data_IF_644819546779
#
_entry.id   IF_644819546779
#
_cell.length_a   1.000
_cell.length_b   1.000
_cell.length_c   1.000
_cell.angle_alpha   90.00
_cell.angle_beta   90.00
_cell.angle_gamma   90.00
#
_symmetry.space_group_name_H-M   'P 1'
#
loop_
_entity.id
_entity.type
_entity.pdbx_description
1 polymer ?
#
# COMPACT_ATOMS: atom_id res chain seq x y z
N UNK A 1 -13.48 3.25 -10.11
CA UNK A 1 -12.82 2.03 -9.77
C UNK A 1 -11.35 2.27 -10.90
N UNK A 2 -10.12 1.82 -10.30
CA UNK A 2 -8.94 1.90 -10.83
C UNK A 2 -8.72 1.27 -11.76
N UNK A 3 -7.37 2.01 -12.40
CA UNK A 3 -7.40 0.74 -13.99
C UNK A 3 -6.74 -0.33 -13.65
N UNK A 4 -6.98 -1.12 -14.13
CA UNK A 4 -5.92 -2.85 -13.91
C UNK A 4 -4.40 -2.87 -14.32
N UNK A 5 -3.85 -2.92 -13.14
CA UNK A 5 -2.40 -2.65 -12.91
C UNK A 5 -2.14 -4.12 -13.81
N UNK A 6 -0.79 -4.06 -14.18
CA UNK A 6 -0.10 -4.85 -15.01
C UNK A 6 1.37 -4.97 -14.54
N UNK A 7 1.87 -6.48 -15.13
CA UNK A 7 3.44 -6.43 -14.02
C UNK A 7 4.53 -5.34 -15.34
N UNK A 8 4.40 -4.95 -15.88
CA UNK A 8 4.64 -4.16 -17.56
C UNK A 8 4.66 -2.36 -16.85
N UNK A 9 3.42 -2.16 -16.03
CA UNK A 9 2.88 -0.96 -15.52
C UNK A 9 3.66 -1.35 -14.20
N UNK A 10 3.89 -1.31 -13.32
CA UNK A 10 4.46 -1.66 -11.89
C UNK A 10 6.34 -1.62 -12.32
N UNK A 11 6.65 -2.38 -13.19
CA UNK A 11 8.14 -2.12 -13.85
C UNK A 11 8.67 -1.24 -14.58
N UNK A 12 7.31 -0.41 -14.95
CA UNK A 12 7.83 0.85 -15.14
C UNK A 12 8.22 2.20 -14.35
N UNK A 13 7.42 1.78 -12.78
CA UNK A 13 8.32 2.94 -11.44
C UNK A 13 8.70 1.97 -10.64
N UNK A 14 8.83 0.94 -10.72
CA UNK A 14 9.48 0.18 -9.50
C UNK A 14 10.71 -0.63 -10.41
N UNK A 15 12.15 -1.14 -9.93
CA UNK A 15 12.52 -1.48 -10.05
C UNK A 15 12.51 -2.90 -10.52
N UNK A 16 12.14 -3.88 -11.23
CA UNK A 16 11.80 -5.31 -11.33
C UNK A 16 11.70 -6.54 -10.08
N UNK A 17 13.26 -6.11 -9.80
CA UNK A 17 13.93 -6.70 -8.94
C UNK A 17 13.17 -6.77 -7.49
N UNK A 18 12.34 -5.71 -7.29
CA UNK A 18 12.22 -4.99 -6.00
C UNK A 18 9.98 -5.26 -6.57
N UNK A 19 10.13 -6.49 -7.04
CA UNK A 19 8.51 -6.80 -7.01
C UNK A 19 8.36 -8.00 -6.62
N UNK A 20 7.68 -8.54 -5.49
CA UNK A 20 7.43 -10.03 -4.83
C UNK A 20 6.36 -10.34 -5.46
N UNK A 21 6.62 -11.59 -5.90
CA UNK A 21 5.36 -12.45 -5.88
C UNK A 21 5.13 -13.63 -5.12
N UNK A 22 4.26 -14.35 -4.84
CA UNK A 22 4.50 -15.41 -4.10
C UNK A 22 3.63 -16.81 -4.76
N UNK A 23 4.16 -17.62 -4.17
CA UNK A 23 3.92 -19.16 -4.45
C UNK A 23 2.84 -19.61 -4.34
N UNK A 24 2.24 -20.57 -4.40
CA UNK A 24 0.86 -21.02 -4.29
C UNK A 24 1.02 -21.67 -2.41
N UNK A 25 2.15 -22.51 -1.72
CA UNK A 25 1.75 -22.71 -0.53
C UNK A 25 1.67 -21.07 0.55
N UNK A 26 2.48 -19.93 0.11
CA UNK A 26 2.66 -18.75 0.82
C UNK A 26 1.10 -18.26 0.58
N UNK A 27 -0.19 -18.55 -0.19
CA UNK A 27 -1.14 -17.96 -0.37
C UNK A 27 -1.94 -19.10 0.07
N UNK A 28 -1.56 -19.86 0.88
CA UNK A 28 -2.83 -20.88 1.46
C UNK A 28 -3.68 -20.58 1.72
N UNK A 29 -3.77 -19.32 2.34
CA UNK A 29 -4.99 -18.52 3.01
C UNK A 29 -5.83 -17.80 2.04
N UNK A 30 -5.59 -17.39 0.65
CA UNK A 30 -6.34 -16.76 0.01
C UNK A 30 -6.89 -17.85 -1.06
N UNK A 31 -8.27 -17.68 -0.75
CA UNK A 31 -9.24 -18.43 -1.28
C UNK A 31 -10.07 -17.33 -2.37
N UNK A 32 -9.58 -16.30 -2.94
CA UNK A 32 -10.04 -15.21 -3.65
C UNK A 32 -9.01 -15.00 -4.62
N UNK A 33 -9.76 -16.17 -6.15
CA UNK A 33 -8.84 -16.59 -6.95
C UNK A 33 -8.34 -14.96 -7.79
N UNK A 34 -8.69 -13.79 -7.69
CA UNK A 34 -8.20 -12.73 -8.60
C UNK A 34 -7.07 -11.84 -7.80
N UNK A 35 -6.94 -12.52 -6.38
CA UNK A 35 -5.65 -12.18 -5.08
C UNK A 35 -4.75 -13.16 -5.69
N UNK A 36 -5.08 -13.86 -6.06
CA UNK A 36 -3.86 -15.15 -5.77
C UNK A 36 -3.59 -15.06 -7.44
N UNK A 37 -3.65 -14.49 -8.56
CA UNK A 37 -3.34 -14.54 -9.98
C UNK A 37 -2.90 -13.03 -9.76
N UNK A 38 -3.13 -12.21 -9.08
CA UNK A 38 -1.91 -10.46 -8.72
C UNK A 38 -0.78 -10.89 -8.03
N UNK A 39 -0.81 -11.90 -6.97
CA UNK A 39 0.68 -11.66 -6.10
C UNK A 39 0.95 -12.80 -6.95
N UNK A 40 0.78 -14.20 -7.83
CA UNK A 40 2.00 -14.86 -8.32
C UNK A 40 2.48 -14.17 -9.85
N UNK A 41 1.56 -13.46 -10.12
CA UNK A 41 1.95 -12.97 -11.62
C UNK A 41 2.21 -11.08 -12.03
N UNK A 42 1.81 -10.58 -10.77
CA UNK A 42 2.07 -9.60 -10.65
C UNK A 42 3.47 -8.93 -9.38
N UNK A 43 2.69 -9.19 -8.49
CA UNK A 43 2.87 -8.69 -7.01
C UNK A 43 2.87 -7.58 -6.52
N UNK A 44 3.74 -7.26 -5.34
CA UNK A 44 3.67 -5.96 -5.01
C UNK A 44 5.15 -5.53 -4.84
N UNK A 45 5.43 -4.04 -5.03
CA UNK A 45 6.50 -3.82 -4.49
C UNK A 45 6.79 -3.74 -3.06
N UNK A 46 8.34 -4.36 -3.02
CA UNK A 46 9.46 -3.89 -1.56
C UNK A 46 10.28 -2.78 -1.96
N UNK A 47 9.46 -2.06 -0.93
CA UNK A 47 10.28 -1.12 -0.33
C UNK A 47 11.18 -0.97 1.05
N UNK A 48 11.97 -0.45 1.06
CA UNK A 48 12.77 -0.31 2.27
C UNK A 48 12.11 0.83 3.30
N UNK A 49 11.52 1.85 2.00
CA UNK A 49 11.67 3.14 2.75
C UNK A 49 10.46 3.83 1.72
N UNK A 50 9.48 4.62 1.93
CA UNK A 50 8.51 5.17 1.30
C UNK A 50 7.10 4.95 2.09
N UNK A 51 6.43 5.06 1.37
CA UNK A 51 5.09 5.69 1.96
C UNK A 51 3.87 3.76 2.14
N UNK A 52 4.80 3.07 1.99
CA UNK A 52 4.78 1.85 1.86
C UNK A 52 5.66 1.05 2.17
N UNK A 53 5.33 -0.01 2.80
CA UNK A 53 7.08 -0.83 3.83
C UNK A 53 6.28 -2.08 3.35
N UNK A 54 6.36 -3.36 2.49
CA UNK A 54 6.25 -4.49 2.30
C UNK A 54 6.73 -5.23 4.00
N UNK A 55 5.81 -6.21 4.32
CA UNK A 55 6.38 -7.15 5.27
C UNK A 55 7.86 -7.82 5.12
N UNK A 56 8.47 -7.85 5.22
CA UNK A 56 9.38 -8.65 5.13
C UNK A 56 9.40 -10.26 5.06
N UNK A 57 8.93 -10.65 5.68
CA UNK A 57 7.85 -12.10 6.06
C UNK A 57 7.73 -12.40 5.00
N UNK A 58 6.55 -11.90 4.04
CA UNK A 58 5.68 -11.81 3.07
C UNK A 58 6.19 -12.52 2.03
N UNK A 59 7.56 -12.50 1.37
CA UNK A 59 7.23 -13.76 0.01
C UNK A 59 7.82 -15.09 0.74
N UNK A 60 7.54 -15.06 1.97
CA UNK A 60 7.45 -16.84 2.48
C UNK A 60 6.53 -17.24 3.02
N UNK A 61 5.57 -16.38 3.96
CA UNK A 61 4.66 -16.83 4.40
C UNK A 61 3.93 -15.36 4.79
N UNK A 62 2.57 -16.18 4.42
CA UNK A 62 1.46 -14.51 4.90
C UNK A 62 0.84 -14.84 6.63
N UNK A 63 0.85 -14.21 7.63
CA UNK A 63 0.07 -14.39 8.90
C UNK A 63 -1.13 -13.64 8.80
N UNK A 64 -1.95 -14.34 9.67
CA UNK A 64 -3.17 -13.45 10.09
C UNK A 64 -2.87 -12.42 11.20
N UNK A 65 -3.61 -11.04 10.70
CA UNK A 65 -3.67 -10.56 11.97
C UNK A 65 -3.25 -10.57 13.37
N UNK A 66 -4.40 -11.84 13.99
CA UNK A 66 -4.15 -12.33 14.85
C UNK A 66 -3.03 -13.02 15.48
N UNK A 67 -2.10 -13.52 14.28
CA UNK A 67 -0.81 -14.37 15.10
C UNK A 67 0.11 -13.43 14.97
N UNK A 68 -0.04 -12.23 13.59
CA UNK A 68 1.00 -11.35 13.36
C UNK A 68 1.39 -10.47 14.71
N UNK A 69 0.37 -10.17 15.84
CA UNK A 69 0.28 -8.90 16.68
C UNK A 69 -0.91 -8.36 17.60
N UNK A 70 -1.85 -8.80 16.65
CA UNK A 70 -2.77 -8.42 18.10
C UNK A 70 -3.40 -9.40 18.90
N UNK A 71 -3.34 -10.48 18.51
CA UNK A 71 -4.17 -11.55 19.06
C UNK A 71 -5.32 -11.27 19.30
N UNK A 72 -5.75 -11.19 20.85
CA UNK A 72 -7.22 -11.20 21.19
C UNK A 72 -7.61 -9.43 21.21
N UNK A 73 -6.81 -8.86 20.87
CA UNK A 73 -6.97 -7.29 20.77
C UNK A 73 -7.19 -7.14 19.23
N UNK A 74 -7.13 -8.20 18.18
CA UNK A 74 -7.46 -7.78 16.72
C UNK A 74 -8.93 -7.00 16.69
N UNK A 75 -9.43 -6.00 15.79
CA UNK A 75 -10.85 -5.57 15.81
C UNK A 75 -11.97 -6.76 15.73
N UNK A 76 -13.01 -7.10 16.21
CA UNK A 76 -14.31 -8.08 15.68
C UNK A 76 -14.15 -8.48 13.91
N UNK A 77 -13.79 -9.50 14.00
CA UNK A 77 -14.01 -9.41 11.88
C UNK A 77 -12.88 -9.60 11.49
N UNK A 78 -12.18 -9.15 12.06
CA UNK A 78 -10.52 -8.44 10.68
C UNK A 78 -9.26 -9.40 11.63
N UNK A 79 -9.35 -10.13 12.56
CA UNK A 79 -8.77 -11.62 13.28
C UNK A 79 -8.03 -12.44 11.94
N UNK A 80 -9.34 -12.65 11.19
CA UNK A 80 -8.76 -13.73 10.13
C UNK A 80 -7.71 -12.99 8.86
N UNK A 81 -7.66 -12.17 9.11
CA UNK A 81 -6.80 -11.12 7.63
C UNK A 81 -5.62 -11.37 7.63
N UNK A 82 -4.82 -11.03 6.06
CA UNK A 82 -3.72 -11.65 5.99
C UNK A 82 -3.14 -9.94 6.36
N UNK A 83 -1.97 -9.98 7.28
CA UNK A 83 -0.85 -8.65 7.03
C UNK A 83 -0.13 -8.60 6.09
N UNK A 84 0.27 -7.71 5.15
CA UNK A 84 0.71 -7.32 3.91
C UNK A 84 1.92 -6.10 4.40
N UNK A 85 1.68 -5.17 4.76
CA UNK A 85 2.26 -3.98 5.03
C UNK A 85 2.49 -2.84 6.04
N UNK A 86 3.04 -2.10 5.78
CA UNK A 86 3.02 -0.82 6.84
C UNK A 86 2.32 0.04 5.05
N UNK A 87 1.29 0.88 5.52
CA UNK A 87 1.16 1.94 4.84
C UNK A 87 1.10 3.49 5.45
N UNK A 88 2.10 4.17 5.14
CA UNK A 88 2.41 5.55 6.18
C UNK A 88 2.29 4.87 7.99
N UNK A 89 1.35 5.08 8.50
CA UNK A 89 1.55 4.89 10.01
C UNK A 89 0.35 3.61 10.25
N UNK A 90 -0.04 3.17 9.65
CA UNK A 90 -1.48 2.00 9.51
C UNK A 90 -1.22 0.86 8.95
N UNK A 91 -1.31 -0.49 9.54
CA UNK A 91 -1.39 -1.91 9.10
C UNK A 91 -2.27 -1.76 7.21
N UNK A 92 -1.80 -2.33 6.77
CA UNK A 92 -2.66 -3.33 5.41
C UNK A 92 -2.68 -4.20 5.79
N UNK A 93 -3.99 -5.03 5.64
CA UNK A 93 -4.34 -5.93 5.64
C UNK A 93 -5.28 -6.86 4.19
N UNK A 94 -5.24 -7.81 4.20
CA UNK A 94 -5.81 -8.51 2.85
C UNK A 94 -7.26 -9.24 3.47
N UNK A 95 -8.31 -9.08 3.03
CA UNK A 95 -9.62 -10.07 3.35
C UNK A 95 -9.40 -11.29 2.04
N UNK A 96 -8.58 -12.40 2.87
CA UNK A 96 -7.98 -13.60 1.76
C UNK A 96 -9.79 -14.04 1.04
N UNK A 97 -10.74 -14.06 1.61
CA UNK A 97 -11.91 -14.83 1.28
C UNK A 97 -12.52 -13.54 0.30
N UNK A 98 -12.27 -12.37 0.33
CA UNK A 98 -13.03 -11.60 -0.52
C UNK A 98 -12.38 -10.39 -1.80
N UNK A 99 -10.67 -10.88 -0.89
CA UNK A 99 -9.70 -9.78 -2.19
C UNK A 99 -9.66 -8.72 -1.22
N UNK A 100 -10.87 -7.88 -0.61
CA UNK A 100 -10.29 -6.51 -0.01
C UNK A 100 -9.53 -5.73 0.75
N UNK A 101 -9.06 -4.96 0.62
CA UNK A 101 -7.60 -4.43 1.25
C UNK A 101 -8.23 -3.52 2.04
N UNK A 102 -7.75 -3.49 3.70
CA UNK A 102 -8.03 -2.54 4.41
C UNK A 102 -6.92 -1.99 4.90
N UNK A 103 -7.30 -1.05 5.96
CA UNK A 103 -6.43 -0.35 6.76
C UNK A 103 -6.57 -0.44 8.37
N UNK A 104 -5.69 -1.02 9.33
CA UNK A 104 -5.98 -1.39 11.06
C UNK A 104 -5.18 -0.02 11.42
N UNK A 105 -5.93 0.96 11.95
CA UNK A 105 -5.03 1.88 12.26
C UNK A 105 -4.24 1.58 13.39
N UNK A 106 -3.06 2.18 14.23
CA UNK A 106 -2.56 1.68 15.25
C UNK A 106 -3.17 2.61 16.60
N UNK A 107 -3.99 3.83 15.88
CA UNK A 107 -4.49 4.70 17.33
C UNK A 107 -6.46 4.45 17.28
N UNK A 108 -6.85 3.90 16.68
CA UNK A 108 -8.22 3.42 16.17
C UNK A 108 -8.51 1.73 17.13
N UNK A 109 -9.79 1.65 17.40
CA UNK A 109 -10.28 0.09 17.35
C UNK A 109 -10.32 -0.32 16.28
N UNK A 110 -11.15 0.40 14.92
CA UNK A 110 -11.68 -0.09 14.09
C UNK A 110 -10.98 -0.29 12.69
N UNK A 111 -11.52 -1.20 12.10
CA UNK A 111 -10.97 -1.30 10.29
C UNK A 111 -11.55 -0.37 9.44
N UNK A 112 -10.72 -0.15 8.29
CA UNK A 112 -11.26 1.06 7.74
C UNK A 112 -11.08 0.44 6.21
N UNK A 113 -11.45 0.18 5.56
CA UNK A 113 -11.96 -0.46 4.06
C UNK A 113 -10.92 1.04 3.24
N UNK A 114 -9.83 0.31 2.61
CA UNK A 114 -8.77 1.03 2.05
C UNK A 114 -9.05 0.74 0.47
N UNK A 115 -8.84 -0.27 -0.03
CA UNK A 115 -9.20 -0.53 -1.41
C UNK A 115 -10.13 -1.74 -1.68
N UNK A 116 -10.28 -1.64 -3.03
CA UNK A 116 -11.33 -2.49 -3.47
C UNK A 116 -10.87 -4.23 -4.11
N UNK A 117 -8.96 -4.16 -4.31
CA UNK A 117 -8.86 -5.05 -4.45
C UNK A 117 -7.35 -4.57 -4.53
N UNK A 118 -6.00 -5.61 -4.82
CA UNK A 118 -4.49 -5.26 -5.29
C UNK A 118 -4.67 -4.88 -6.16
N UNK A 119 -5.28 -4.29 -7.23
CA UNK A 119 -4.98 -3.71 -8.12
C UNK A 119 -5.27 -2.07 -8.21
N UNK A 120 -6.37 -2.21 -7.40
CA UNK A 120 -6.67 -0.30 -6.61
C UNK A 120 -5.19 0.34 -6.02
N UNK A 121 -4.99 -1.03 -4.55
CA UNK A 121 -3.49 -1.24 -3.88
C UNK A 121 -2.50 -0.24 -4.70
N UNK A 122 -2.05 -1.29 -5.98
CA UNK A 122 -1.16 -1.35 -6.80
C UNK A 122 -1.16 -0.38 -7.48
N UNK A 123 -2.16 0.45 -8.48
CA UNK A 123 -2.63 1.66 -8.81
C UNK A 123 -1.90 2.94 -8.25
N UNK A 124 -2.35 2.79 -6.84
CA UNK A 124 -2.07 3.81 -5.73
C UNK A 124 -0.30 4.15 -5.51
N UNK A 125 -0.20 3.07 -5.15
CA UNK A 125 1.48 2.98 -5.15
C UNK A 125 2.26 3.52 -6.51
N UNK A 126 1.81 2.92 -7.37
CA UNK A 126 2.78 3.52 -8.64
C UNK A 126 2.39 5.33 -8.16
N UNK A 127 1.08 6.05 -8.28
CA UNK A 127 0.69 6.84 -8.40
C UNK A 127 1.80 7.98 -7.70
N UNK A 128 1.84 6.99 -6.29
CA UNK A 128 2.59 7.71 -4.93
C UNK A 128 4.34 7.36 -5.93
N UNK A 129 4.60 6.66 -5.91
CA UNK A 129 6.38 6.98 -6.40
C UNK A 129 6.48 7.59 -7.69
N UNK A 130 5.64 7.76 -8.77
CA UNK A 130 5.98 8.69 -9.63
C UNK A 130 6.10 9.56 -9.09
N UNK A 131 5.34 10.25 -8.11
CA UNK A 131 5.05 11.54 -7.61
C UNK A 131 6.57 11.90 -6.12
N UNK A 132 7.21 10.89 -5.85
CA UNK A 132 8.24 10.49 -4.78
C UNK A 132 9.40 11.63 -4.65
N UNK A 133 10.23 11.74 -5.67
CA UNK A 133 10.95 13.02 -6.22
C UNK A 133 10.22 14.13 -5.77
N UNK A 134 9.17 14.90 -5.89
CA UNK A 134 8.50 16.06 -5.59
C UNK A 134 7.79 15.96 -4.41
N UNK A 135 7.90 15.16 -2.83
CA UNK A 135 7.87 15.33 -1.70
C UNK A 135 8.95 14.60 -1.06
N UNK A 136 9.50 13.48 -1.46
CA UNK A 136 10.35 12.72 -0.41
C UNK A 136 11.84 13.32 -0.21
N UNK A 137 12.59 14.05 0.85
CA UNK A 137 13.52 14.67 0.94
C UNK A 137 14.37 13.44 0.92
N UNK A 138 14.33 11.86 1.07
CA UNK A 138 15.14 10.82 0.94
C UNK A 138 15.11 10.49 -0.60
N UNK A 139 14.20 10.82 -1.47
CA UNK A 139 14.62 10.57 -2.53
C UNK A 139 15.95 10.29 -3.25
N UNK A 140 16.38 9.35 -3.79
CA UNK A 140 17.87 9.06 -3.91
C UNK A 140 18.51 9.76 -4.93
N UNK A 141 17.62 10.21 -5.81
CA UNK A 141 18.63 11.11 -7.37
C UNK A 141 18.27 12.53 -6.72
N UNK A 142 19.31 13.01 -6.08
CA UNK A 142 18.93 14.49 -5.94
C UNK A 142 19.00 15.25 -6.80
N UNK A 143 19.33 15.31 -7.84
CA UNK A 143 19.30 16.12 -8.84
C UNK A 143 17.64 16.04 -9.89
N UNK A 144 17.23 14.88 -9.62
CA UNK A 144 16.06 14.66 -9.89
C UNK A 144 15.26 15.07 -9.14
N UNK A 145 15.56 15.43 -7.92
CA UNK A 145 14.59 15.53 -6.47
C UNK A 145 14.85 17.09 -6.79
N UNK A 146 15.80 17.57 -6.54
CA UNK A 146 15.65 19.51 -6.77
C UNK A 146 14.77 20.02 -7.87
N UNK A 147 15.26 19.40 -9.06
CA UNK A 147 13.95 19.53 -10.10
C UNK A 147 12.80 19.34 -10.19
N UNK A 148 12.17 18.68 -9.16
CA UNK A 148 10.98 18.14 -9.47
C UNK A 148 9.98 18.63 -8.07
N UNK A 149 10.70 19.07 -6.55
CA UNK A 149 10.47 19.33 -5.40
C UNK A 149 9.09 20.65 -5.76
N UNK A 150 8.10 20.10 -5.18
CA UNK A 150 6.92 20.57 -5.07
C UNK A 150 5.89 20.03 -4.09
N UNK A 151 6.35 19.79 -3.19
CA UNK A 151 5.60 18.90 -2.15
C UNK A 151 3.89 18.93 -2.42
N UNK A 152 3.34 20.09 -2.21
CA UNK A 152 2.19 20.69 -2.13
C UNK A 152 1.36 20.12 -3.10
N UNK A 153 2.06 20.55 -4.52
CA UNK A 153 1.80 20.42 -5.93
C UNK A 153 1.49 18.93 -6.18
N UNK A 154 2.49 18.10 -5.87
CA UNK A 154 2.65 16.76 -5.76
C UNK A 154 1.32 15.75 -5.26
N UNK A 155 1.03 16.66 -3.88
CA UNK A 155 -0.25 15.99 -2.77
C UNK A 155 -1.55 16.37 -3.80
N UNK A 156 -1.62 17.88 -4.02
CA UNK A 156 -2.90 18.21 -4.97
C UNK A 156 -2.94 17.15 -6.24
N UNK A 157 -1.94 17.25 -7.01
CA UNK A 157 -2.05 16.19 -8.10
C UNK A 157 -2.28 14.58 -8.02
N UNK A 158 -1.79 14.10 -6.87
CA UNK A 158 -2.14 12.73 -6.15
C UNK A 158 -3.87 12.61 -5.89
N UNK A 159 -4.22 13.96 -4.97
CA UNK A 159 -5.24 13.97 -4.50
C UNK A 159 -6.50 13.65 -6.14
N UNK A 160 -5.96 14.68 -6.73
CA UNK A 160 -6.86 15.14 -8.10
C UNK A 160 -6.96 13.75 -8.71
N UNK A 161 -5.69 12.51 -9.07
CA UNK A 161 -5.93 11.60 -9.40
C UNK A 161 -6.77 10.47 -8.91
N UNK A 162 -6.83 10.30 -7.97
CA UNK A 162 -6.67 9.23 -7.07
C UNK A 162 -8.07 8.98 -6.33
N UNK A 163 -8.71 10.33 -6.29
CA UNK A 163 -9.85 10.60 -5.16
C UNK A 163 -11.06 10.21 -6.32
N UNK A 164 -11.29 10.39 -7.31
CA UNK A 164 -12.48 10.20 -8.40
C UNK A 164 -12.12 8.90 -8.55
N UNK A 165 -10.81 7.91 -8.41
CA UNK A 165 -10.71 6.43 -9.13
C UNK A 165 -11.32 5.53 -7.53
N UNK A 166 -11.14 6.00 -6.56
CA UNK A 166 -11.47 5.54 -5.26
C UNK A 166 -12.09 6.15 -4.38
N UNK A 167 -13.11 7.26 -3.87
CA UNK A 167 -13.20 7.81 -3.00
C UNK A 167 -13.32 7.39 -1.46
N UNK A 168 -12.99 5.95 -1.18
CA UNK A 168 -13.19 5.27 -0.34
C UNK A 168 -12.06 5.36 0.26
N UNK A 169 -10.90 5.27 -0.17
CA UNK A 169 -9.72 5.19 0.37
C UNK A 169 -9.07 6.64 1.29
N UNK A 170 -10.41 7.73 0.71
CA UNK A 170 -9.78 9.03 1.49
C UNK A 170 -11.52 9.50 2.24
N UNK A 171 -12.62 8.16 2.29
CA UNK A 171 -13.36 8.51 3.47
C UNK A 171 -13.18 8.71 4.32
N UNK A 172 -12.58 8.60 4.96
CA UNK A 172 -11.87 9.73 6.92
C UNK A 172 -10.80 10.32 6.60
N UNK A 173 -10.54 11.17 7.54
CA UNK A 173 -9.30 11.94 7.75
C UNK A 173 -8.07 11.56 8.29
N UNK A 174 -8.51 10.25 9.10
CA UNK A 174 -7.12 9.90 9.65
C UNK A 174 -7.20 8.30 8.63
N UNK A 175 -7.64 8.61 7.42
CA UNK A 175 -7.54 7.55 6.32
C UNK A 175 -5.57 7.58 6.30
N UNK A 176 -5.22 6.12 5.87
CA UNK A 176 -3.62 6.24 5.32
C UNK A 176 -3.34 7.10 4.20
N UNK A 177 -4.52 7.23 3.43
CA UNK A 177 -3.82 7.98 2.28
C UNK A 177 -3.92 9.24 2.25
N UNK A 178 -5.07 9.35 3.30
CA UNK A 178 -5.45 10.78 3.72
C UNK A 178 -4.23 11.99 4.25
N UNK A 179 -3.45 10.79 5.35
CA UNK A 179 -2.54 11.04 6.32
C UNK A 179 -1.41 11.70 5.89
N UNK A 180 -1.17 10.30 4.65
CA UNK A 180 0.12 10.25 3.69
C UNK A 180 0.00 12.08 2.98
N UNK A 181 -0.94 12.25 2.07
CA UNK A 181 -1.24 13.39 1.20
C UNK A 181 -0.83 14.70 2.58
N UNK A 182 -1.78 14.65 3.32
CA UNK A 182 -0.98 15.85 4.34
C UNK A 182 0.26 15.88 4.65
N UNK A 183 1.03 15.02 5.07
CA UNK A 183 2.74 15.17 5.01
C UNK A 183 3.42 14.96 4.06
N UNK A 184 3.02 14.63 2.66
CA UNK A 184 3.17 14.88 1.61
C UNK A 184 3.78 15.91 1.06
N UNK A 185 2.53 17.17 1.44
CA UNK A 185 2.48 18.61 1.23
C UNK A 185 3.28 19.18 2.26
N UNK A 186 3.89 18.68 3.23
CA UNK A 186 4.99 19.36 3.81
C UNK A 186 6.79 19.09 3.66
N UNK A 187 6.44 17.38 2.58
CA UNK A 187 7.47 17.13 2.52
C UNK A 187 7.79 15.76 3.36
N UNK A 188 7.44 14.46 2.90
CA UNK A 188 7.32 13.04 3.74
C UNK A 188 8.47 12.54 3.52
N UNK A 189 9.26 12.11 4.51
CA UNK A 189 10.61 11.01 4.31
C UNK A 189 10.42 9.48 4.77
N UNK A 190 8.69 9.12 4.51
CA UNK A 190 9.06 7.97 4.17
C UNK A 190 8.68 7.24 6.06
N UNK A 191 8.14 5.98 5.89
CA UNK A 191 8.26 5.25 7.05
C UNK A 191 9.50 4.40 6.75
N UNK A 192 10.61 3.93 8.43
CA UNK A 192 11.29 3.24 8.25
C UNK A 192 11.27 2.06 8.29
N UNK A 193 11.34 0.78 7.38
CA UNK A 193 11.08 -0.11 8.00
C UNK A 193 11.93 -0.94 8.97
#
# INVERSE_FOLDING_TARGET
>A
MPPTVTRALLESVFPPGELVTLDDPAMSLITHEPSREFLRDIGLPLQESGVFVLDPDFPTHMTTIHDWHLGDDAPPGAAGFLYLAQLHYDHVVLDGASGRVWALPEAEPEVFPLHEDLHSLAYFLCAAERERPAYDPQFPDAVVRAARWDPRGAADRLLAELRPLEPMAFGHENSPWSLFLQDASKGFDGVAG
#
